data_IF_488072721747
#
_entry.id   IF_488072721747
#
_cell.length_a   1.000
_cell.length_b   1.000
_cell.length_c   1.000
_cell.angle_alpha   90.00
_cell.angle_beta   90.00
_cell.angle_gamma   90.00
#
_symmetry.space_group_name_H-M   'P 1'
#
loop_
_entity.id
_entity.type
_entity.pdbx_description
1 polymer ?
#
# COMPACT_ATOMS: atom_id res chain seq x y z
N UNK A 1 -10.70 -4.86 -5.14
CA UNK A 1 -10.65 -6.15 -3.92
C UNK A 1 -9.68 -5.85 -2.94
N UNK A 2 -8.27 -6.10 -3.28
CA UNK A 2 -7.18 -5.69 -2.25
C UNK A 2 -7.09 -4.66 -1.19
N UNK A 3 -6.95 -3.29 -1.86
CA UNK A 3 -7.01 -1.98 -1.49
C UNK A 3 -8.04 -1.93 -0.63
N UNK A 4 -9.06 -2.09 -1.09
CA UNK A 4 -10.20 -1.43 -0.67
C UNK A 4 -10.14 -2.52 0.85
N UNK A 5 -9.88 -3.70 0.97
CA UNK A 5 -10.27 -4.07 2.08
C UNK A 5 -9.10 -3.72 2.97
N UNK A 6 -7.72 -3.00 2.53
CA UNK A 6 -7.02 -2.39 3.41
C UNK A 6 -7.58 -0.80 3.99
N UNK A 7 -8.33 -0.37 3.07
CA UNK A 7 -9.11 0.91 3.60
C UNK A 7 -9.93 0.31 4.75
N UNK A 8 -11.00 -0.51 4.59
CA UNK A 8 -11.84 -0.56 5.28
C UNK A 8 -11.42 -1.39 6.49
N UNK A 9 -10.04 -1.99 6.63
CA UNK A 9 -9.86 -2.52 8.12
C UNK A 9 -9.04 -1.09 8.80
N UNK A 10 -9.23 -0.18 8.41
CA UNK A 10 -8.01 1.29 8.68
C UNK A 10 -6.33 1.09 8.14
N UNK A 11 -6.30 0.16 7.86
CA UNK A 11 -4.47 0.12 7.23
C UNK A 11 -4.09 1.55 6.83
N UNK A 12 -2.78 1.64 7.55
CA UNK A 12 -1.97 2.83 7.71
C UNK A 12 -1.10 2.50 5.92
N UNK A 13 -0.58 1.26 6.29
CA UNK A 13 0.44 0.95 5.33
C UNK A 13 0.23 -0.49 4.83
N UNK A 14 0.10 -0.59 3.79
CA UNK A 14 0.06 -1.61 2.55
C UNK A 14 1.64 -2.15 1.81
N UNK A 15 2.02 -3.39 2.92
CA UNK A 15 3.69 -3.76 2.42
C UNK A 15 3.76 -5.01 1.52
N UNK A 16 3.98 -4.84 0.34
CA UNK A 16 4.29 -6.14 -0.57
C UNK A 16 5.97 -5.91 -0.83
N UNK A 17 6.43 -7.63 -1.51
CA UNK A 17 7.73 -7.56 -2.02
C UNK A 17 7.36 -7.37 -3.12
N UNK A 18 6.20 -7.54 -3.84
CA UNK A 18 6.30 -8.18 -5.45
C UNK A 18 6.16 -6.62 -6.30
N UNK A 19 7.49 -5.92 -6.85
CA UNK A 19 7.56 -4.89 -7.60
C UNK A 19 6.04 -4.80 -8.36
N UNK A 20 5.42 -5.34 -9.22
CA UNK A 20 4.63 -5.55 -9.95
C UNK A 20 3.27 -4.84 -8.87
N UNK A 21 3.23 -5.59 -7.63
CA UNK A 21 2.35 -5.61 -7.28
C UNK A 21 2.33 -4.10 -6.25
N UNK A 22 3.24 -3.06 -6.26
CA UNK A 22 3.78 -1.91 -5.73
C UNK A 22 3.17 -0.62 -6.69
N UNK A 23 3.75 -0.87 -8.36
CA UNK A 23 2.59 -0.27 -9.39
C UNK A 23 1.31 -0.52 -9.64
N UNK A 24 0.65 -1.89 -9.24
CA UNK A 24 -0.43 -1.95 -9.50
C UNK A 24 -1.56 -1.52 -8.49
N UNK A 25 -1.19 -1.00 -7.55
CA UNK A 25 -1.65 -0.61 -6.12
C UNK A 25 -1.61 1.18 -6.12
N UNK A 26 -0.12 1.20 -6.70
CA UNK A 26 -0.42 2.58 -6.47
C UNK A 26 -1.16 3.40 -7.74
N UNK A 27 -1.09 2.71 -8.64
CA UNK A 27 -2.02 2.62 -9.92
C UNK A 27 -3.45 3.18 -9.75
N UNK A 28 -3.95 1.75 -8.92
CA UNK A 28 -5.37 1.80 -8.21
C UNK A 28 -5.55 2.70 -6.91
N UNK A 29 -4.26 3.16 -6.68
CA UNK A 29 -4.91 4.14 -5.31
C UNK A 29 -5.50 5.61 -5.86
N UNK A 30 -4.61 5.69 -6.77
CA UNK A 30 -5.39 7.42 -7.32
C UNK A 30 -6.49 7.44 -7.95
N UNK A 31 -7.11 6.45 -8.38
CA UNK A 31 -8.87 6.34 -8.85
C UNK A 31 -9.35 6.23 -7.71
N UNK A 32 -9.58 5.48 -6.36
CA UNK A 32 -10.03 5.17 -4.94
C UNK A 32 -10.31 6.33 -4.77
N UNK A 33 -11.28 6.54 -4.16
CA UNK A 33 -12.12 7.63 -2.99
C UNK A 33 -11.42 7.32 -1.67
N UNK A 34 -10.69 8.13 -0.87
CA UNK A 34 -10.58 7.99 0.47
C UNK A 34 -9.21 7.26 0.78
N UNK A 35 -8.50 6.71 -0.20
CA UNK A 35 -6.86 6.12 -0.06
C UNK A 35 -5.88 6.70 -0.42
N UNK A 36 -6.03 8.52 -0.28
CA UNK A 36 -4.91 9.12 0.10
C UNK A 36 -4.03 8.97 1.26
N UNK A 37 -4.73 8.29 2.69
CA UNK A 37 -3.72 8.03 3.68
C UNK A 37 -3.49 6.68 3.72
N UNK A 38 -3.33 5.92 2.95
CA UNK A 38 -3.08 4.03 2.87
C UNK A 38 -1.74 4.37 2.17
N UNK A 39 -0.31 4.57 2.43
CA UNK A 39 0.51 3.93 1.95
C UNK A 39 1.06 2.72 1.66
N UNK A 40 1.81 2.96 -0.08
CA UNK A 40 2.48 1.43 -0.45
C UNK A 40 3.97 1.16 -0.28
N UNK A 41 4.30 0.25 0.18
CA UNK A 41 5.77 0.44 0.78
C UNK A 41 6.45 -0.99 0.29
N UNK A 42 7.38 -1.54 -0.50
CA UNK A 42 8.36 -2.76 -0.21
C UNK A 42 8.07 -2.49 0.86
N UNK A 43 8.71 -4.20 1.21
CA UNK A 43 9.51 -4.89 2.71
C UNK A 43 10.21 -4.60 2.86
N UNK A 44 11.63 -3.94 1.85
CA UNK A 44 13.07 -3.60 2.38
C UNK A 44 12.61 -2.05 3.00
N UNK A 45 11.61 -1.03 2.63
CA UNK A 45 11.55 0.16 3.06
C UNK A 45 11.15 -0.17 4.75
N UNK A 46 10.28 -0.54 4.97
CA UNK A 46 9.93 -0.96 6.23
C UNK A 46 11.11 -1.79 7.21
N UNK A 47 11.81 -2.37 6.74
CA UNK A 47 13.42 -3.16 7.00
C UNK A 47 14.21 -1.56 7.76
N UNK A 48 14.41 -0.88 6.21
CA UNK A 48 15.07 0.20 6.77
C UNK A 48 14.70 1.25 7.83
N UNK A 49 13.47 1.39 8.05
CA UNK A 49 12.97 2.43 8.95
C UNK A 49 13.25 1.71 10.57
N UNK A 50 13.22 0.85 10.56
CA UNK A 50 13.74 -0.22 11.95
C UNK A 50 15.15 -0.48 12.30
N UNK A 51 15.52 -0.02 11.60
CA UNK A 51 17.75 -0.02 11.46
C UNK A 51 18.42 0.98 11.78
#
# INVERSE_FOLDING_TARGET
>A
LRLEQAIEVGAEVLVTSCPYCIINFEDSRLTLKDSETLEIKDITEIIQEVI
#
